data_IF_529038333248
#
_entry.id   IF_529038333248
#
_cell.length_a   1.000
_cell.length_b   1.000
_cell.length_c   1.000
_cell.angle_alpha   90.00
_cell.angle_beta   90.00
_cell.angle_gamma   90.00
#
_symmetry.space_group_name_H-M   'P 1'
#
loop_
_entity.id
_entity.type
_entity.pdbx_description
1 polymer ?
#
# COMPACT_ATOMS: atom_id res chain seq x y z
N UNK A 1 -6.74 7.52 -22.36
CA UNK A 1 -7.00 8.83 -21.45
C UNK A 1 -8.19 8.91 -22.13
N UNK A 2 -9.32 9.61 -20.96
CA UNK A 2 -10.56 9.65 -20.83
C UNK A 2 -11.29 10.54 -21.26
N UNK A 3 -12.50 11.17 -22.22
CA UNK A 3 -12.79 12.91 -22.24
C UNK A 3 -13.95 12.81 -21.66
N UNK A 4 -14.44 13.84 -21.08
CA UNK A 4 -15.61 14.29 -20.23
C UNK A 4 -16.87 14.69 -21.45
N UNK A 5 -17.72 14.25 -21.40
CA UNK A 5 -18.71 14.42 -22.32
C UNK A 5 -19.60 15.85 -22.58
N UNK A 6 -19.58 16.50 -20.89
CA UNK A 6 -19.89 17.73 -20.14
C UNK A 6 -18.89 19.24 -20.64
N UNK A 7 -17.95 18.38 -19.90
CA UNK A 7 -16.87 19.62 -20.25
C UNK A 7 -16.04 19.59 -21.51
N UNK A 8 -15.37 18.67 -22.13
CA UNK A 8 -14.56 18.05 -23.13
C UNK A 8 -13.22 18.06 -22.43
N UNK A 9 -13.30 17.99 -21.25
CA UNK A 9 -11.84 18.17 -20.29
C UNK A 9 -11.22 16.66 -20.94
N UNK A 10 -9.92 16.32 -21.18
CA UNK A 10 -9.24 15.08 -21.19
C UNK A 10 -8.24 14.70 -19.89
N UNK A 11 -9.01 13.66 -19.48
CA UNK A 11 -7.69 13.07 -18.19
C UNK A 11 -7.22 11.46 -18.44
N UNK A 12 -6.56 11.20 -17.40
CA UNK A 12 -5.82 10.13 -17.16
C UNK A 12 -7.14 9.27 -16.88
N UNK A 13 -6.47 7.83 -17.57
CA UNK A 13 -7.22 7.03 -17.30
C UNK A 13 -7.55 5.82 -16.20
N UNK A 14 -6.66 6.26 -15.06
CA UNK A 14 -7.01 6.23 -13.53
C UNK A 14 -8.37 7.26 -12.83
N UNK A 15 -9.19 8.06 -14.03
CA UNK A 15 -9.89 8.71 -13.48
C UNK A 15 -11.23 7.99 -13.86
N UNK A 16 -12.29 7.93 -13.31
CA UNK A 16 -13.48 7.22 -13.81
C UNK A 16 -14.87 8.23 -13.87
N UNK A 17 -14.43 9.31 -13.26
CA UNK A 17 -15.22 10.66 -13.25
C UNK A 17 -14.85 11.80 -13.33
N UNK A 18 -15.08 12.87 -14.08
CA UNK A 18 -14.65 14.40 -14.76
C UNK A 18 -14.49 14.64 -12.72
N UNK A 19 -13.43 15.58 -12.50
CA UNK A 19 -13.11 15.90 -11.10
C UNK A 19 -13.79 17.14 -10.78
N UNK A 20 -14.02 17.65 -12.24
CA UNK A 20 -15.07 18.97 -12.24
C UNK A 20 -16.59 19.16 -12.49
N UNK A 21 -16.96 18.03 -13.13
CA UNK A 21 -18.09 18.03 -13.01
C UNK A 21 -19.23 16.36 -12.90
N UNK A 22 -18.23 15.73 -12.16
CA UNK A 22 -18.81 14.11 -11.42
C UNK A 22 -19.63 13.12 -12.21
N UNK A 23 -19.20 13.51 -13.85
CA UNK A 23 -19.70 12.56 -14.72
C UNK A 23 -18.98 11.58 -15.06
N UNK A 24 -19.27 10.25 -15.79
CA UNK A 24 -18.55 9.48 -16.08
C UNK A 24 -17.81 9.68 -17.20
N UNK A 25 -16.41 9.38 -17.15
CA UNK A 25 -15.47 9.78 -18.47
C UNK A 25 -15.68 8.54 -19.82
N UNK A 26 -15.57 9.13 -20.66
CA UNK A 26 -15.82 8.19 -21.44
C UNK A 26 -14.48 7.91 -22.46
N UNK A 27 -13.90 6.86 -22.86
CA UNK A 27 -12.40 6.77 -23.59
C UNK A 27 -12.34 7.50 -25.40
N UNK A 28 -11.45 8.13 -24.98
CA UNK A 28 -10.90 9.33 -25.92
C UNK A 28 -10.30 8.05 -27.14
N UNK A 29 -10.43 8.48 -28.27
CA UNK A 29 -10.07 7.51 -29.46
C UNK A 29 -8.92 8.36 -30.04
N UNK A 30 -8.56 7.76 -31.03
CA UNK A 30 -7.72 8.19 -32.18
C UNK A 30 -8.78 9.35 -33.02
N UNK A 31 -10.03 9.04 -33.26
CA UNK A 31 -11.03 9.34 -34.17
C UNK A 31 -10.96 10.80 -33.16
N UNK A 32 -11.31 10.54 -32.02
CA UNK A 32 -11.65 11.93 -31.33
C UNK A 32 -10.76 12.83 -31.30
N UNK A 33 -9.30 12.54 -31.56
CA UNK A 33 -8.27 13.39 -31.46
C UNK A 33 -7.77 14.22 -33.07
N UNK A 34 -8.54 13.43 -34.03
CA UNK A 34 -8.55 14.21 -35.36
C UNK A 34 -9.32 15.33 -35.43
N UNK A 35 -10.60 14.85 -34.66
CA UNK A 35 -11.59 15.71 -35.09
C UNK A 35 -11.32 17.03 -34.30
N UNK A 36 -10.52 16.97 -32.93
CA UNK A 36 -10.34 18.36 -31.66
C UNK A 36 -8.98 18.92 -32.18
N UNK A 37 -7.64 18.24 -33.27
CA UNK A 37 -7.31 18.73 -34.31
C UNK A 37 -7.63 19.70 -35.02
N UNK A 38 -8.26 18.95 -35.89
CA UNK A 38 -9.17 20.14 -36.80
C UNK A 38 -10.18 20.80 -36.67
N UNK A 39 -10.57 21.15 -35.31
CA UNK A 39 -11.11 22.33 -34.49
C UNK A 39 -10.23 23.10 -34.44
N UNK A 40 -9.81 22.97 -33.45
CA UNK A 40 -8.07 23.99 -33.35
C UNK A 40 -7.68 24.59 -34.66
N UNK A 41 -7.77 23.66 -35.84
CA UNK A 41 -6.70 24.65 -37.08
C UNK A 41 -8.36 25.35 -37.25
N UNK A 42 -8.96 25.07 -37.76
CA UNK A 42 -10.38 26.31 -38.50
C UNK A 42 -10.42 27.51 -37.03
N UNK A 43 -10.28 27.20 -35.72
CA UNK A 43 -10.66 28.57 -35.12
C UNK A 43 -9.67 29.31 -35.31
N UNK A 44 -8.02 28.88 -35.61
CA UNK A 44 -6.46 29.56 -35.66
C UNK A 44 -6.68 30.58 -37.09
N UNK A 45 -7.62 29.85 -38.16
CA UNK A 45 -7.55 30.29 -39.39
C UNK A 45 -8.61 31.55 -39.25
N UNK A 46 -9.59 31.46 -38.28
CA UNK A 46 -10.68 32.26 -37.69
C UNK A 46 -10.48 33.39 -37.11
N UNK A 47 -9.36 33.22 -35.82
CA UNK A 47 -8.71 34.42 -35.37
C UNK A 47 -7.83 35.27 -35.85
N UNK A 48 -6.94 34.40 -37.06
CA UNK A 48 -5.79 35.04 -38.21
C UNK A 48 -6.94 35.90 -39.15
N UNK A 49 -7.81 35.57 -39.83
CA UNK A 49 -9.08 36.43 -40.22
C UNK A 49 -9.65 37.74 -39.76
N UNK A 50 -9.72 37.61 -38.23
CA UNK A 50 -10.43 38.60 -37.12
C UNK A 50 -9.28 39.42 -37.08
N UNK A 51 -7.52 38.72 -36.98
CA UNK A 51 -6.28 40.52 -36.70
C UNK A 51 -6.40 40.92 -38.03
N UNK A 52 -6.53 40.43 -39.50
CA UNK A 52 -6.60 40.88 -40.63
C UNK A 52 -7.58 41.97 -40.73
N UNK A 53 -8.39 41.67 -40.23
CA UNK A 53 -9.53 43.05 -40.26
C UNK A 53 -9.28 43.97 -39.38
N UNK A 54 -9.18 43.85 -38.30
CA UNK A 54 -8.68 44.87 -37.00
C UNK A 54 -7.45 45.63 -37.85
N UNK A 55 -6.65 45.06 -38.48
CA UNK A 55 -5.24 45.17 -39.11
C UNK A 55 -5.49 46.88 -40.33
N UNK A 56 -6.70 45.62 -41.02
CA UNK A 56 -6.97 46.85 -42.23
C UNK A 56 -8.11 47.86 -41.73
N UNK A 57 -8.93 47.64 -40.86
CA UNK A 57 -9.68 48.76 -40.08
C UNK A 57 -8.73 49.90 -39.51
N UNK A 58 -7.66 49.36 -38.94
CA UNK A 58 -6.80 50.71 -38.62
C UNK A 58 -6.39 51.10 -39.38
N UNK A 59 -5.98 50.67 -40.27
CA UNK A 59 -5.03 51.45 -41.63
C UNK A 59 -5.98 52.20 -42.41
N UNK A 60 -7.35 51.38 -42.60
CA UNK A 60 -8.46 52.75 -43.56
C UNK A 60 -8.85 53.32 -42.34
N UNK A 61 -9.22 53.47 -41.00
CA UNK A 61 -9.81 53.77 -39.90
C UNK A 61 -8.52 55.48 -39.93
N UNK A 62 -7.46 55.38 -39.72
CA UNK A 62 -5.94 56.47 -39.96
C UNK A 62 -6.20 57.44 -41.49
N UNK A 63 -6.67 57.05 -42.28
CA UNK A 63 -6.82 57.38 -43.84
C UNK A 63 -8.05 58.74 -43.52
N UNK A 64 -9.14 58.32 -42.93
CA UNK A 64 -10.19 59.43 -42.85
C UNK A 64 -9.92 60.55 -41.75
N UNK A 65 -8.96 60.23 -40.89
CA UNK A 65 -9.60 61.23 -40.02
C UNK A 65 -7.98 62.53 -40.48
N UNK A 66 -6.95 62.44 -41.37
CA UNK A 66 -5.88 63.08 -41.71
C UNK A 66 -6.68 64.59 -42.36
N UNK A 67 -7.95 64.48 -42.64
CA UNK A 67 -8.21 66.06 -43.21
C UNK A 67 -9.05 66.97 -42.13
N UNK A 68 -9.22 67.17 -40.99
CA UNK A 68 -9.25 68.14 -39.54
C UNK A 68 -8.19 68.32 -38.70
N UNK A 69 -7.43 69.00 -39.11
CA UNK A 69 -6.21 69.58 -38.14
C UNK A 69 -7.05 69.33 -36.62
N UNK A 70 -6.18 68.88 -35.49
CA UNK A 70 -6.18 68.91 -34.49
C UNK A 70 -5.96 70.42 -33.93
N UNK A 71 -7.20 71.04 -32.90
CA UNK A 71 -7.01 72.27 -32.88
C UNK A 71 -6.76 72.41 -31.85
N UNK A 72 -5.77 73.20 -31.86
CA UNK A 72 -4.39 73.75 -30.80
C UNK A 72 -4.42 73.61 -29.58
N UNK A 73 -6.05 73.72 -28.96
CA UNK A 73 -6.68 73.79 -27.35
C UNK A 73 -6.56 72.04 -27.35
N UNK A 74 -6.96 71.32 -28.49
CA UNK A 74 -6.36 69.62 -28.10
C UNK A 74 -5.33 69.09 -27.56
N UNK A 75 -4.35 69.43 -28.75
CA UNK A 75 -3.08 69.74 -28.35
C UNK A 75 -2.09 69.93 -27.28
N UNK A 76 -2.94 70.64 -26.35
CA UNK A 76 -2.13 71.49 -25.30
C UNK A 76 -2.57 70.89 -24.05
N UNK A 77 -3.84 70.53 -24.59
CA UNK A 77 -4.37 69.01 -23.04
C UNK A 77 -4.13 67.71 -22.83
N UNK A 78 -3.61 67.70 -24.41
CA UNK A 78 -3.37 66.27 -24.59
C UNK A 78 -1.80 66.17 -24.13
N UNK A 79 -0.73 67.45 -24.04
CA UNK A 79 0.50 67.37 -23.64
C UNK A 79 0.25 67.89 -22.27
N UNK A 80 -0.67 68.63 -21.49
CA UNK A 80 -0.72 68.61 -20.14
C UNK A 80 -0.76 67.22 -19.35
N UNK A 81 -1.89 66.35 -19.95
CA UNK A 81 -1.69 65.23 -19.15
C UNK A 81 -1.10 63.96 -20.01
N UNK A 82 -0.22 64.16 -20.54
CA UNK A 82 1.17 63.28 -20.92
C UNK A 82 2.08 63.81 -19.81
N UNK A 83 2.32 65.08 -19.50
CA UNK A 83 3.05 65.61 -18.25
C UNK A 83 2.49 64.92 -16.89
N UNK A 84 1.61 65.22 -16.82
CA UNK A 84 0.66 64.32 -15.43
C UNK A 84 1.10 62.98 -15.56
N UNK A 85 0.70 61.80 -16.49
CA UNK A 85 1.02 60.69 -16.57
C UNK A 85 2.51 60.58 -16.47
N UNK A 86 3.51 61.13 -17.00
CA UNK A 86 4.69 61.00 -16.74
C UNK A 86 5.10 60.92 -15.11
N UNK A 87 4.43 62.14 -14.66
CA UNK A 87 4.72 62.08 -12.90
C UNK A 87 4.13 61.16 -12.15
N UNK A 88 3.04 60.46 -12.57
CA UNK A 88 2.23 59.43 -12.28
C UNK A 88 2.97 58.00 -12.38
N UNK A 89 3.63 57.75 -13.12
CA UNK A 89 4.83 56.97 -13.92
C UNK A 89 5.94 56.82 -12.71
N UNK A 90 7.21 58.08 -12.32
CA UNK A 90 7.88 58.22 -11.81
C UNK A 90 7.29 58.02 -10.37
N UNK A 91 6.64 58.74 -9.85
CA UNK A 91 5.89 58.12 -8.69
C UNK A 91 5.70 57.05 -8.70
N UNK A 92 5.31 55.76 -9.55
CA UNK A 92 4.61 54.61 -9.15
C UNK A 92 6.15 53.54 -9.57
N UNK A 93 7.01 54.30 -9.40
CA UNK A 93 8.31 53.78 -10.32
C UNK A 93 9.05 53.47 -9.01
N UNK A 94 8.98 54.79 -8.34
CA UNK A 94 10.04 55.14 -6.99
C UNK A 94 8.71 54.72 -5.65
N UNK A 95 7.64 54.39 -5.82
CA UNK A 95 6.76 53.52 -4.59
C UNK A 95 7.23 51.77 -4.80
N UNK A 96 7.70 51.54 -5.91
CA UNK A 96 7.73 50.10 -6.27
C UNK A 96 9.48 49.51 -6.45
N UNK A 97 10.19 50.65 -6.12
CA UNK A 97 11.53 50.35 -5.64
C UNK A 97 11.36 50.25 -4.41
N UNK A 98 10.80 51.16 -3.64
CA UNK A 98 10.88 51.29 -2.29
C UNK A 98 10.30 49.67 -1.61
N UNK A 99 9.05 49.48 -1.82
CA UNK A 99 8.56 48.19 -1.69
C UNK A 99 9.39 46.47 -1.91
N UNK A 100 10.19 46.95 -3.24
CA UNK A 100 10.93 45.86 -3.45
C UNK A 100 12.20 45.77 -2.17
N UNK A 101 12.77 46.48 -1.76
CA UNK A 101 13.44 46.76 -0.88
C UNK A 101 12.79 46.09 0.38
N UNK A 102 12.24 46.65 0.81
CA UNK A 102 11.23 46.12 1.93
C UNK A 102 10.90 45.10 2.33
N UNK A 103 11.15 43.86 1.07
CA UNK A 103 10.03 42.57 0.40
C UNK A 103 12.11 41.70 0.72
N UNK A 104 13.17 42.73 0.20
CA UNK A 104 14.16 41.99 -0.12
C UNK A 104 15.09 41.91 1.64
N UNK A 105 14.33 43.01 2.39
CA UNK A 105 14.58 43.09 3.53
C UNK A 105 14.21 42.05 4.52
N UNK A 106 12.66 41.78 4.14
CA UNK A 106 11.57 40.57 5.13
C UNK A 106 12.65 39.10 4.57
N UNK A 107 12.68 39.26 3.02
CA UNK A 107 13.24 37.95 2.92
C UNK A 107 14.35 37.13 3.71
N UNK A 108 15.61 38.50 3.71
CA UNK A 108 16.90 38.25 4.58
C UNK A 108 16.85 38.33 6.24
N UNK A 109 15.43 38.34 6.64
CA UNK A 109 15.39 38.26 8.35
C UNK A 109 14.53 37.12 8.01
N UNK A 110 13.87 36.77 7.13
CA UNK A 110 13.02 35.21 7.41
C UNK A 110 13.82 34.24 6.75
N UNK A 111 15.20 34.25 6.25
CA UNK A 111 16.20 33.11 5.69
C UNK A 111 16.46 32.18 7.02
N UNK A 112 17.27 32.93 8.07
CA UNK A 112 17.70 32.01 9.27
C UNK A 112 16.43 31.08 9.69
N UNK A 113 15.08 31.49 9.73
CA UNK A 113 14.50 31.16 10.26
C UNK A 113 13.56 29.91 9.18
N UNK A 114 14.07 30.02 8.01
CA UNK A 114 13.80 28.61 7.04
C UNK A 114 15.24 27.80 7.13
N UNK A 115 15.84 28.18 7.22
CA UNK A 115 17.23 27.40 7.61
C UNK A 115 16.74 26.60 9.06
N UNK A 116 16.78 27.08 9.94
CA UNK A 116 16.64 26.44 10.98
C UNK A 116 15.45 25.42 11.35
N UNK A 117 14.39 25.85 10.30
CA UNK A 117 13.28 24.92 9.87
C UNK A 117 13.92 23.86 9.18
N UNK A 118 14.02 23.86 8.01
CA UNK A 118 14.75 22.57 7.24
C UNK A 118 15.74 21.93 8.04
N UNK A 119 16.76 22.73 8.74
CA UNK A 119 17.69 21.85 9.76
C UNK A 119 16.87 20.64 10.73
N UNK A 120 16.09 21.46 11.82
CA UNK A 120 14.99 21.19 12.48
C UNK A 120 14.31 19.31 12.12
N UNK A 121 13.60 19.87 10.69
CA UNK A 121 13.20 18.62 10.02
C UNK A 121 14.35 17.92 8.91
N UNK A 122 15.25 18.33 8.86
CA UNK A 122 16.27 16.83 8.94
C UNK A 122 16.84 16.37 9.64
N UNK A 123 17.22 16.80 10.95
CA UNK A 123 17.29 16.03 12.24
C UNK A 123 15.82 15.44 12.83
N UNK A 124 14.79 15.64 12.62
CA UNK A 124 13.82 15.20 13.14
C UNK A 124 13.61 13.79 12.12
N UNK A 125 13.96 13.72 10.24
CA UNK A 125 14.16 12.64 9.72
C UNK A 125 15.49 11.75 9.81
N UNK A 126 16.00 12.67 10.30
CA UNK A 126 17.42 11.27 10.61
C UNK A 126 17.16 10.41 12.04
N UNK A 127 16.61 11.36 12.91
CA UNK A 127 15.97 10.24 14.08
C UNK A 127 15.16 9.69 13.76
N UNK A 128 14.35 9.34 12.82
CA UNK A 128 13.10 8.59 12.74
C UNK A 128 13.65 7.36 12.35
N UNK A 129 14.37 7.42 10.77
CA UNK A 129 14.83 6.79 10.38
C UNK A 129 16.31 5.84 11.27
N UNK A 130 16.58 6.65 12.32
CA UNK A 130 17.53 5.68 13.20
C UNK A 130 16.88 4.70 14.15
N UNK A 131 15.37 5.38 14.38
CA UNK A 131 14.73 4.37 15.19
C UNK A 131 13.79 3.41 13.98
N UNK A 132 13.74 3.55 12.92
CA UNK A 132 13.18 2.72 12.14
C UNK A 132 14.69 1.32 11.69
N UNK A 133 15.68 1.97 11.74
CA UNK A 133 16.76 0.78 11.50
C UNK A 133 17.04 0.21 13.17
N UNK A 134 16.70 0.81 14.01
CA UNK A 134 16.78 -0.08 15.17
C UNK A 134 15.99 -0.86 15.27
N UNK A 135 14.29 -1.14 15.09
CA UNK A 135 13.24 -1.75 15.08
C UNK A 135 13.70 -2.95 14.27
N UNK A 136 14.12 -2.11 13.26
CA UNK A 136 14.54 -3.56 11.91
C UNK A 136 15.46 -4.21 12.71
N UNK A 137 16.52 -3.80 12.79
CA UNK A 137 17.33 -4.86 13.67
C UNK A 137 17.02 -5.85 15.00
N UNK A 138 15.83 -5.18 15.95
CA UNK A 138 15.51 -5.98 16.74
C UNK A 138 14.22 -6.98 16.00
N UNK A 139 14.12 -6.79 15.26
CA UNK A 139 13.04 -8.15 14.38
C UNK A 139 14.30 -8.71 13.50
N UNK A 140 14.97 -8.70 13.39
CA UNK A 140 16.01 -9.38 12.46
C UNK A 140 16.23 -10.15 13.88
N UNK A 141 17.16 -9.95 14.58
CA UNK A 141 17.48 -10.60 16.36
C UNK A 141 15.99 -11.51 16.55
N UNK A 142 14.64 -11.25 16.78
CA UNK A 142 14.10 -11.95 17.12
C UNK A 142 13.81 -12.90 16.18
N UNK A 143 13.64 -12.91 14.51
CA UNK A 143 13.68 -13.72 14.19
C UNK A 143 14.62 -14.92 13.96
N UNK A 144 15.68 -14.67 14.20
CA UNK A 144 17.25 -15.69 14.34
C UNK A 144 17.05 -16.03 15.14
N UNK A 145 16.26 -15.52 16.62
CA UNK A 145 16.64 -16.02 17.45
C UNK A 145 15.31 -17.31 17.86
N UNK A 146 14.14 -16.88 16.53
CA UNK A 146 13.01 -17.73 16.58
C UNK A 146 13.35 -19.32 15.79
N UNK A 147 14.38 -18.97 15.12
CA UNK A 147 14.74 -20.08 14.27
C UNK A 147 15.87 -20.87 14.41
N UNK A 148 16.72 -20.53 15.64
CA UNK A 148 17.79 -21.01 15.74
C UNK A 148 17.33 -22.17 16.32
N UNK A 149 18.26 -23.59 16.19
CA UNK A 149 17.85 -24.75 17.13
C UNK A 149 18.53 -24.42 18.70
N UNK A 150 17.94 -25.04 19.24
CA UNK A 150 18.22 -25.30 21.20
C UNK A 150 19.31 -26.65 20.80
N UNK A 151 20.05 -26.58 22.12
CA UNK A 151 21.25 -27.68 22.21
C UNK A 151 20.62 -28.37 23.17
N UNK A 152 20.76 -30.00 23.23
CA UNK A 152 20.69 -31.53 23.75
C UNK A 152 19.13 -31.48 23.18
N UNK A 153 18.59 -31.18 22.14
CA UNK A 153 17.25 -31.41 21.76
C UNK A 153 17.28 -32.93 20.96
N UNK A 154 15.84 -33.87 21.47
CA UNK A 154 15.68 -34.88 21.12
C UNK A 154 16.19 -35.60 19.53
N UNK A 155 15.15 -33.96 18.77
CA UNK A 155 15.04 -34.23 17.04
C UNK A 155 14.60 -32.60 16.69
N UNK A 156 14.14 -32.72 15.42
CA UNK A 156 12.85 -31.60 14.94
C UNK A 156 12.13 -31.76 14.37
N UNK A 157 11.31 -31.89 14.41
CA UNK A 157 10.01 -31.94 13.43
C UNK A 157 9.75 -31.20 12.17
N UNK A 158 10.55 -31.59 11.08
CA UNK A 158 11.02 -30.71 9.99
C UNK A 158 10.27 -31.14 8.65
N UNK A 159 9.84 -32.86 9.24
CA UNK A 159 9.29 -33.45 8.03
C UNK A 159 7.56 -33.06 8.00
N UNK A 160 7.26 -32.75 6.43
CA UNK A 160 6.24 -32.14 5.59
C UNK A 160 5.41 -33.24 5.58
N UNK A 161 3.79 -33.30 6.08
CA UNK A 161 2.88 -33.91 6.53
C UNK A 161 2.27 -34.25 5.11
N UNK A 162 2.45 -33.34 3.95
CA UNK A 162 2.20 -33.68 2.64
C UNK A 162 2.82 -34.65 2.16
N UNK A 163 3.80 -34.92 2.38
CA UNK A 163 4.68 -36.13 1.85
C UNK A 163 4.30 -37.65 2.62
N UNK A 164 3.19 -37.91 3.37
CA UNK A 164 3.01 -39.15 3.89
C UNK A 164 1.94 -39.49 3.22
N UNK A 165 0.68 -38.60 3.09
CA UNK A 165 -0.37 -39.35 1.86
C UNK A 165 -1.21 -38.27 1.09
N UNK A 166 -1.61 -38.62 0.07
CA UNK A 166 -2.62 -37.24 -0.40
C UNK A 166 -4.62 -37.29 -0.52
N UNK A 167 -4.15 -38.32 0.65
CA UNK A 167 -5.63 -38.82 1.19
C UNK A 167 -5.84 -38.53 2.92
N UNK A 168 -4.86 -37.60 2.95
CA UNK A 168 -4.99 -37.24 4.91
C UNK A 168 -6.02 -36.17 5.00
N UNK A 169 -6.34 -36.64 6.01
CA UNK A 169 -7.61 -35.66 5.94
C UNK A 169 -7.77 -35.81 8.16
N UNK A 170 -8.46 -34.49 8.76
CA UNK A 170 -8.85 -34.50 9.49
C UNK A 170 -10.04 -34.57 9.41
N UNK A 171 -11.01 -35.36 10.29
CA UNK A 171 -12.14 -35.20 10.26
C UNK A 171 -12.98 -34.91 11.83
N UNK A 172 -14.59 -34.93 11.66
CA UNK A 172 -14.75 -34.55 13.43
C UNK A 172 -14.53 -35.78 14.00
N UNK A 173 -14.28 -35.88 15.48
CA UNK A 173 -15.02 -37.31 16.35
C UNK A 173 -16.00 -37.27 16.91
N UNK A 174 -16.43 -38.84 16.74
CA UNK A 174 -17.78 -39.02 17.17
C UNK A 174 -17.93 -38.91 18.53
N UNK A 175 -18.99 -38.20 18.96
CA UNK A 175 -19.46 -38.48 20.24
C UNK A 175 -18.37 -37.52 21.39
N UNK A 176 -17.63 -36.64 20.87
CA UNK A 176 -17.17 -35.66 21.29
C UNK A 176 -17.78 -34.70 21.38
N UNK A 177 -17.99 -34.61 23.04
CA UNK A 177 -18.78 -33.33 23.63
C UNK A 177 -18.55 -31.48 23.82
N UNK A 178 -16.98 -31.24 22.98
CA UNK A 178 -16.34 -30.48 23.40
C UNK A 178 -16.23 -29.97 21.87
N UNK A 179 -16.82 -30.78 20.61
CA UNK A 179 -16.77 -30.52 19.50
C UNK A 179 -15.37 -29.71 18.77
N UNK A 180 -14.63 -29.89 19.60
CA UNK A 180 -13.13 -29.28 19.26
C UNK A 180 -12.04 -30.44 19.21
N UNK A 181 -12.66 -31.88 18.62
CA UNK A 181 -11.98 -32.90 18.82
C UNK A 181 -11.31 -33.13 17.38
N UNK A 182 -10.42 -33.14 16.36
CA UNK A 182 -10.29 -34.28 15.40
C UNK A 182 -9.65 -35.29 15.08
N UNK A 183 -10.09 -36.28 13.87
CA UNK A 183 -9.20 -37.26 13.96
C UNK A 183 -8.82 -37.66 12.41
N UNK A 184 -7.71 -38.03 12.29
CA UNK A 184 -6.66 -38.50 11.05
C UNK A 184 -6.13 -40.34 11.24
N UNK A 185 -6.76 -40.70 9.99
CA UNK A 185 -6.62 -42.13 10.04
C UNK A 185 -5.28 -42.48 9.04
N UNK A 186 -4.56 -43.24 9.36
CA UNK A 186 -2.87 -43.17 8.62
C UNK A 186 -2.76 -44.95 8.61
N UNK A 187 -1.91 -45.48 7.60
CA UNK A 187 -1.26 -46.79 7.79
C UNK A 187 0.22 -46.68 7.05
N UNK A 188 1.25 -45.76 7.78
CA UNK A 188 2.06 -45.43 7.77
C UNK A 188 3.27 -45.87 8.20
N UNK A 189 4.52 -45.85 8.13
CA UNK A 189 5.88 -46.14 9.04
C UNK A 189 6.22 -45.13 9.00
N UNK A 190 5.79 -44.25 9.94
CA UNK A 190 6.44 -42.88 10.41
C UNK A 190 6.10 -42.53 11.72
N UNK A 191 7.03 -42.02 12.26
CA UNK A 191 6.70 -41.48 13.52
C UNK A 191 6.24 -40.07 13.91
N UNK A 192 4.93 -39.49 14.20
CA UNK A 192 4.29 -38.46 14.06
C UNK A 192 4.62 -37.33 14.78
N UNK A 193 5.90 -37.04 15.83
CA UNK A 193 6.18 -36.17 16.30
C UNK A 193 7.54 -35.47 15.21
N UNK A 194 7.88 -36.09 14.39
CA UNK A 194 8.94 -35.69 13.47
C UNK A 194 7.68 -34.46 12.45
N UNK A 195 6.48 -34.76 11.86
CA UNK A 195 5.64 -34.24 11.28
C UNK A 195 4.62 -33.04 11.97
N UNK A 196 4.78 -33.48 13.32
CA UNK A 196 3.73 -32.09 13.89
C UNK A 196 3.31 -31.33 13.94
N UNK A 197 4.92 -30.72 13.44
CA UNK A 197 4.96 -29.57 13.30
C UNK A 197 3.91 -28.83 11.81
N UNK A 198 4.65 -29.73 10.47
CA UNK A 198 3.86 -29.44 9.37
C UNK A 198 2.41 -29.68 9.50
N UNK A 199 2.01 -30.79 10.42
CA UNK A 199 0.63 -31.24 10.56
C UNK A 199 -0.14 -30.13 11.16
N UNK A 200 0.35 -29.28 12.08
CA UNK A 200 -0.31 -28.42 12.85
C UNK A 200 -0.45 -27.31 12.20
N UNK A 201 0.09 -26.60 11.40
CA UNK A 201 0.08 -25.59 10.46
C UNK A 201 -0.68 -26.06 9.61
N UNK A 202 -1.08 -27.13 9.13
CA UNK A 202 -1.82 -27.60 7.46
C UNK A 202 -3.16 -27.94 8.01
N UNK A 203 -3.42 -28.29 9.19
CA UNK A 203 -5.25 -29.19 9.77
C UNK A 203 -5.88 -28.00 11.24
N UNK A 204 -5.11 -27.92 12.03
CA UNK A 204 -5.05 -27.01 12.65
C UNK A 204 -6.06 -25.70 12.54
N UNK A 205 -7.08 -25.51 12.63
CA UNK A 205 -7.72 -24.08 12.53
C UNK A 205 -7.92 -23.71 13.59
N UNK A 206 -7.74 -23.99 15.03
CA UNK A 206 -7.44 -23.40 16.33
C UNK A 206 -6.37 -24.40 16.98
N UNK A 207 -5.73 -23.51 17.82
CA UNK A 207 -5.05 -24.23 19.24
C UNK A 207 -6.11 -24.54 20.54
N UNK A 208 -7.42 -24.47 20.41
CA UNK A 208 -8.33 -25.12 21.11
C UNK A 208 -8.52 -26.13 21.06
N UNK A 209 -8.19 -26.64 19.31
CA UNK A 209 -8.53 -28.01 18.96
C UNK A 209 -7.49 -29.16 19.27
N UNK A 210 -8.33 -30.17 19.59
CA UNK A 210 -7.09 -31.76 19.68
C UNK A 210 -7.36 -32.70 18.91
N UNK A 211 -6.18 -32.99 17.98
CA UNK A 211 -6.02 -33.96 16.80
C UNK A 211 -5.74 -35.08 17.43
N UNK A 212 -5.84 -35.98 16.96
CA UNK A 212 -5.77 -37.71 16.97
C UNK A 212 -5.25 -38.32 15.98
N UNK A 213 -4.58 -38.63 15.67
CA UNK A 213 -4.14 -38.91 14.49
C UNK A 213 -3.50 -40.96 15.02
N UNK A 214 -4.29 -41.97 14.17
CA UNK A 214 -4.41 -43.35 14.46
C UNK A 214 -3.19 -44.07 13.59
N UNK A 215 -2.56 -44.57 13.62
CA UNK A 215 -1.88 -44.93 12.97
C UNK A 215 -1.84 -46.96 13.09
N UNK A 216 -2.19 -47.17 11.82
CA UNK A 216 -2.65 -48.65 11.91
C UNK A 216 -1.22 -49.93 11.88
N UNK A 217 -0.48 -48.77 11.09
CA UNK A 217 0.86 -49.91 10.21
C UNK A 217 1.87 -49.86 12.18
N UNK A 218 2.11 -48.82 12.57
CA UNK A 218 2.41 -48.64 13.57
C UNK A 218 2.19 -48.85 15.10
N UNK A 219 0.72 -49.54 15.27
CA UNK A 219 -0.23 -49.87 16.43
C UNK A 219 -0.04 -48.49 17.37
N UNK A 220 0.01 -47.25 16.64
CA UNK A 220 -0.23 -45.79 17.62
C UNK A 220 -1.29 -45.53 17.66
N UNK A 221 -1.29 -44.14 18.45
CA UNK A 221 -2.48 -43.45 18.48
C UNK A 221 -2.06 -41.65 19.54
N UNK A 222 -1.34 -40.98 18.51
CA UNK A 222 -0.69 -39.80 18.92
C UNK A 222 -1.74 -38.47 18.80
N UNK A 223 -2.47 -38.17 20.10
CA UNK A 223 -2.84 -36.86 20.45
C UNK A 223 -1.81 -35.87 19.92
N UNK A 224 -2.26 -35.02 19.52
CA UNK A 224 -1.75 -33.34 19.31
C UNK A 224 -2.32 -32.48 20.13
N UNK A 225 -2.25 -31.60 20.76
CA UNK A 225 -2.77 -30.86 21.43
C UNK A 225 -1.48 -28.77 21.14
N UNK A 226 -1.97 -27.59 21.80
CA UNK A 226 -1.78 -26.65 21.73
C UNK A 226 -1.47 -25.85 22.98
N UNK A 227 -0.96 -25.72 23.76
CA UNK A 227 -0.61 -25.05 24.45
C UNK A 227 0.84 -23.91 24.74
N UNK A 228 0.20 -22.64 24.55
CA UNK A 228 1.76 -21.40 23.95
C UNK A 228 2.27 -21.47 23.30
N UNK A 229 3.72 -22.11 22.49
CA UNK A 229 4.76 -21.61 21.82
C UNK A 229 4.61 -23.33 21.55
N UNK A 230 4.13 -24.34 22.21
CA UNK A 230 4.30 -25.79 22.15
C UNK A 230 3.02 -26.69 21.82
N UNK A 231 3.37 -27.39 20.95
CA UNK A 231 2.75 -28.52 20.85
C UNK A 231 3.10 -29.42 21.80
N UNK A 232 2.17 -29.96 22.20
CA UNK A 232 2.39 -31.39 23.39
C UNK A 232 1.71 -32.52 22.27
N UNK A 233 2.37 -33.60 22.53
CA UNK A 233 2.42 -34.46 21.37
C UNK A 233 2.63 -35.54 22.31
N UNK A 234 1.28 -36.28 22.93
CA UNK A 234 1.92 -37.25 23.45
C UNK A 234 1.35 -39.11 22.33
N UNK A 235 2.16 -40.11 22.82
CA UNK A 235 1.79 -41.22 21.62
C UNK A 235 1.48 -42.38 22.56
N UNK A 236 0.24 -43.10 22.22
CA UNK A 236 -0.49 -44.16 23.17
C UNK A 236 -0.22 -45.61 21.97
N UNK A 237 -0.23 -46.56 22.23
CA UNK A 237 -0.50 -47.50 21.99
C UNK A 237 -2.28 -47.57 21.37
N UNK A 238 -2.30 -48.47 20.09
CA UNK A 238 -3.92 -48.25 19.78
C UNK A 238 -4.38 -49.19 20.23
N UNK A 239 -5.39 -49.05 21.07
CA UNK A 239 -6.79 -50.00 20.97
C UNK A 239 -7.48 -50.21 19.95
N UNK A 240 -7.93 -51.47 19.66
CA UNK A 240 -8.70 -52.22 18.58
C UNK A 240 -9.91 -51.27 18.66
N UNK A 241 -10.73 -50.80 17.48
CA UNK A 241 -11.60 -49.99 17.47
C UNK A 241 -11.88 -48.52 17.82
N UNK A 242 -10.81 -47.98 19.10
CA UNK A 242 -10.63 -46.84 19.04
C UNK A 242 -11.01 -45.56 18.63
N UNK A 243 -10.46 -45.39 17.34
CA UNK A 243 -10.65 -44.44 16.37
C UNK A 243 -12.31 -44.25 16.10
N UNK A 244 -13.63 -45.09 16.35
CA UNK A 244 -14.75 -44.47 16.73
C UNK A 244 -15.60 -43.97 17.15
N UNK A 245 -15.05 -43.71 18.47
CA UNK A 245 -15.36 -42.80 19.69
C UNK A 245 -14.56 -41.73 20.18
N UNK A 246 -15.10 -40.86 21.33
CA UNK A 246 -14.37 -40.06 21.45
C UNK A 246 -13.76 -40.54 22.74
N UNK A 247 -14.80 -40.71 23.76
CA UNK A 247 -14.52 -42.09 25.07
C UNK A 247 -13.39 -43.15 24.89
N UNK A 248 -13.45 -43.77 23.52
CA UNK A 248 -11.92 -45.07 23.14
C UNK A 248 -10.91 -44.10 23.41
N UNK A 249 -11.00 -42.98 22.51
CA UNK A 249 -9.72 -42.47 21.56
C UNK A 249 -8.76 -42.20 22.57
N UNK A 250 -7.57 -43.04 22.47
CA UNK A 250 -6.30 -42.74 23.32
C UNK A 250 -6.54 -43.97 24.76
N UNK A 251 -7.22 -44.56 24.80
CA UNK A 251 -7.39 -44.93 26.00
C UNK A 251 -5.83 -46.54 26.26
N UNK A 252 -5.19 -46.91 25.21
CA UNK A 252 -3.97 -47.33 25.58
C UNK A 252 -3.07 -46.95 25.99
N UNK A 253 -2.17 -47.42 26.55
CA UNK A 253 -0.82 -46.72 27.41
C UNK A 253 -0.22 -46.13 26.40
N UNK A 254 0.48 -45.04 27.72
CA UNK A 254 1.10 -43.92 27.18
C UNK A 254 2.68 -44.73 26.62
N UNK A 255 3.01 -43.99 25.39
CA UNK A 255 4.66 -45.07 25.10
C UNK A 255 5.52 -43.82 24.87
N UNK A 256 5.05 -42.66 24.56
CA UNK A 256 6.17 -41.80 24.60
C UNK A 256 5.52 -40.41 24.98
N UNK A 257 6.03 -38.81 25.36
CA UNK A 257 5.29 -37.85 25.30
C UNK A 257 6.65 -36.73 24.64
N UNK A 258 6.23 -35.67 24.15
CA UNK A 258 7.31 -34.45 23.45
C UNK A 258 6.21 -33.26 23.36
N UNK A 259 7.15 -32.24 23.52
CA UNK A 259 7.06 -31.06 23.05
C UNK A 259 7.90 -30.72 22.29
N UNK A 260 7.33 -30.03 21.07
CA UNK A 260 7.98 -29.39 20.33
C UNK A 260 7.41 -27.89 20.14
N UNK A 261 8.41 -27.36 19.66
CA UNK A 261 8.71 -25.49 19.79
C UNK A 261 8.08 -25.41 18.98
N UNK A 262 6.99 -24.31 18.55
CA UNK A 262 6.23 -24.14 17.19
C UNK A 262 7.29 -23.23 16.52
N UNK A 263 8.50 -22.36 17.34
CA UNK A 263 9.01 -21.43 16.43
C UNK A 263 9.91 -21.86 15.49
N UNK A 264 10.95 -23.43 15.60
CA UNK A 264 11.85 -24.08 14.90
C UNK A 264 11.82 -25.21 15.19
N UNK A 265 10.34 -25.96 15.62
CA UNK A 265 10.12 -27.47 15.51
C UNK A 265 11.12 -28.12 16.17
N UNK A 266 11.88 -28.06 17.12
CA UNK A 266 12.40 -28.71 18.01
C UNK A 266 11.66 -29.49 18.98
N UNK A 267 12.28 -30.52 19.19
CA UNK A 267 11.50 -31.84 19.32
C UNK A 267 11.67 -32.24 21.12
N UNK A 268 11.25 -31.87 22.22
CA UNK A 268 11.96 -32.29 23.79
C UNK A 268 11.17 -33.32 24.03
N UNK A 269 12.16 -34.52 24.11
CA UNK A 269 11.44 -35.54 25.13
C UNK A 269 11.05 -36.01 26.51
N UNK A 270 9.98 -35.56 26.41
CA UNK A 270 9.79 -35.45 28.08
C UNK A 270 9.34 -37.49 29.29
N UNK A 271 9.11 -37.71 27.96
CA UNK A 271 8.87 -39.19 28.62
C UNK A 271 9.27 -40.57 27.54
#
# INVERSE_FOLDING_TARGET
MKKCPHCNGIFSDDFEKCPQCDIVLSNYTSDDKEKDDNEIEKEKIRKLITIGALVAAFILGIGFKSIIGVKRTDYVNLKIKNEELQKQYDELSTAKDGLQKEYDTYKRKMQPYEEQQATAEQAAIEEQNKKAAENAKQVAEQKQQTEAHRDNMYGISDKDINSVNDTFSAANVRNDKTGNWRISKISENINMEEYALSYYKKYFKSDSEIHWIVNFTLKTTTCISVSGNMLFVDVHEYVDGEEHYADTLGSGMTLSKFHIYTDNGDIEKIQ
#
